data_IF_107965480136
#
_entry.id   IF_107965480136
#
_cell.length_a   1.000
_cell.length_b   1.000
_cell.length_c   1.000
_cell.angle_alpha   90.00
_cell.angle_beta   90.00
_cell.angle_gamma   90.00
#
_symmetry.space_group_name_H-M   'P 1'
#
loop_
_entity.id
_entity.type
_entity.pdbx_description
1 polymer ?
#
# COMPACT_ATOMS: atom_id res chain seq x y z
N UNK A 1 -15.34 -3.72 0.71
CA UNK A 1 -14.92 -4.39 -0.16
C UNK A 1 -14.22 -3.68 -1.03
N UNK A 2 -13.37 -4.33 -2.28
CA UNK A 2 -13.01 -3.93 -3.42
C UNK A 2 -14.25 -3.55 -4.32
N UNK A 3 -14.51 -1.91 -4.81
CA UNK A 3 -15.59 -1.28 -5.69
C UNK A 3 -15.09 -0.02 -6.41
N UNK A 4 -15.13 0.25 -7.59
CA UNK A 4 -14.34 1.08 -8.67
C UNK A 4 -15.72 2.36 -8.94
N UNK A 5 -16.88 1.90 -8.47
CA UNK A 5 -18.24 2.63 -8.65
C UNK A 5 -17.67 4.24 -8.64
N UNK A 6 -17.74 4.44 -8.05
CA UNK A 6 -16.80 6.00 -7.65
C UNK A 6 -15.72 6.77 -8.18
N UNK A 7 -15.08 5.97 -8.83
CA UNK A 7 -14.06 6.19 -9.35
C UNK A 7 -13.81 6.79 -11.16
N UNK A 8 -13.42 7.94 -11.24
CA UNK A 8 -13.93 8.71 -12.60
C UNK A 8 -12.42 8.90 -13.21
N UNK A 9 -11.21 8.63 -12.49
CA UNK A 9 -9.69 8.87 -13.15
C UNK A 9 -9.21 7.38 -13.12
N UNK A 10 -8.70 7.18 -13.97
CA UNK A 10 -8.09 5.24 -13.42
C UNK A 10 -7.27 5.37 -14.86
N UNK A 11 -6.94 6.00 -15.98
CA UNK A 11 -6.10 5.88 -16.94
C UNK A 11 -4.47 5.35 -16.62
N UNK A 12 -3.78 4.39 -16.95
CA UNK A 12 -2.88 3.61 -17.13
C UNK A 12 -2.46 3.07 -15.61
N UNK A 13 -3.57 2.76 -14.69
CA UNK A 13 -3.60 2.28 -13.39
C UNK A 13 -3.30 0.75 -13.67
N UNK A 14 -3.13 -0.08 -14.89
CA UNK A 14 -2.32 -1.53 -14.38
C UNK A 14 -1.14 -1.38 -15.86
N UNK A 15 -0.64 0.24 -16.27
CA UNK A 15 0.17 -0.08 -17.44
C UNK A 15 1.47 -0.47 -17.27
N UNK A 16 1.61 -1.49 -17.91
CA UNK A 16 3.03 -1.97 -17.98
C UNK A 16 3.03 -3.31 -16.94
N UNK A 17 1.97 -3.53 -16.53
CA UNK A 17 1.88 -4.63 -15.36
C UNK A 17 2.18 -6.12 -16.31
N UNK A 18 2.59 -6.39 -17.25
CA UNK A 18 2.56 -7.84 -17.55
C UNK A 18 2.61 -8.69 -17.37
N UNK A 19 2.68 -8.85 -16.05
CA UNK A 19 2.90 -10.47 -15.54
C UNK A 19 1.82 -10.73 -14.75
N UNK A 20 0.87 -9.52 -14.87
CA UNK A 20 -0.53 -9.76 -14.10
C UNK A 20 -1.45 -10.82 -14.64
N UNK A 21 -2.15 -11.58 -13.77
CA UNK A 21 -3.08 -12.80 -13.66
C UNK A 21 -4.07 -12.53 -12.88
N UNK A 22 -5.01 -12.62 -13.15
CA UNK A 22 -6.11 -12.03 -12.18
C UNK A 22 -6.74 -14.05 -11.64
N UNK A 23 -7.62 -13.89 -10.71
CA UNK A 23 -8.12 -14.59 -10.08
C UNK A 23 -8.45 -16.06 -10.74
N UNK A 24 -8.79 -15.75 -11.68
CA UNK A 24 -9.80 -16.96 -12.72
C UNK A 24 -8.83 -16.76 -13.83
N UNK A 25 -7.76 -16.24 -14.01
CA UNK A 25 -6.63 -16.41 -15.36
C UNK A 25 -6.82 -15.55 -15.92
N UNK A 26 -7.48 -14.52 -15.55
CA UNK A 26 -7.20 -13.13 -16.52
C UNK A 26 -6.19 -12.24 -16.79
N UNK A 27 -5.55 -12.50 -17.84
CA UNK A 27 -4.23 -11.85 -18.37
C UNK A 27 -3.91 -10.62 -18.88
N UNK A 28 -2.56 -10.23 -18.54
CA UNK A 28 -2.71 -8.65 -18.92
C UNK A 28 -2.98 -7.96 -20.21
N UNK A 29 -3.64 -7.18 -20.63
CA UNK A 29 -4.17 -6.46 -21.89
C UNK A 29 -4.08 -5.07 -22.03
N UNK A 30 -2.92 -4.97 -22.78
CA UNK A 30 -2.45 -3.73 -23.01
C UNK A 30 -3.55 -2.49 -23.07
N UNK A 31 -4.17 -3.29 -24.12
CA UNK A 31 -5.45 -2.03 -24.44
C UNK A 31 -6.42 -1.58 -22.91
N UNK A 32 -6.26 -2.70 -22.36
CA UNK A 32 -7.02 -2.06 -21.01
C UNK A 32 -6.36 -2.33 -19.45
N UNK A 33 -6.01 -0.96 -19.44
CA UNK A 33 -4.85 -0.64 -18.46
C UNK A 33 -5.71 0.44 -17.49
N UNK A 34 -7.16 0.52 -17.43
CA UNK A 34 -7.90 1.20 -16.06
C UNK A 34 -8.92 0.18 -15.29
N UNK A 35 -9.60 1.30 -14.74
CA UNK A 35 -10.50 0.43 -13.74
C UNK A 35 -11.54 -0.49 -14.33
N UNK A 36 -11.44 -1.11 -15.61
CA UNK A 36 -12.39 -1.77 -15.94
C UNK A 36 -11.52 -3.32 -16.09
N UNK A 37 -10.20 -3.22 -15.48
CA UNK A 37 -9.87 -4.60 -14.83
C UNK A 37 -9.44 -4.78 -13.14
N UNK A 38 -10.22 -3.59 -12.97
CA UNK A 38 -9.69 -3.30 -11.55
C UNK A 38 -10.75 -4.21 -10.83
N UNK A 39 -11.76 -5.01 -11.20
CA UNK A 39 -12.44 -6.16 -10.68
C UNK A 39 -11.66 -7.28 -10.52
N UNK A 40 -11.67 -7.49 -9.24
CA UNK A 40 -11.14 -8.79 -8.38
C UNK A 40 -12.19 -9.50 -8.53
N UNK A 41 -11.42 -10.42 -9.46
CA UNK A 41 -12.32 -11.54 -9.87
C UNK A 41 -12.56 -13.10 -8.81
N UNK A 42 -13.72 -12.63 -8.34
CA UNK A 42 -14.11 -13.79 -7.50
C UNK A 42 -15.04 -14.26 -8.12
N UNK A 43 -14.90 -15.49 -8.07
CA UNK A 43 -15.81 -16.47 -8.03
C UNK A 43 -17.28 -16.46 -7.73
N UNK A 44 -17.10 -16.16 -6.19
CA UNK A 44 -18.16 -16.12 -5.01
C UNK A 44 -17.88 -14.82 -3.92
N UNK A 45 -18.12 -14.02 -4.35
CA UNK A 45 -18.26 -13.01 -3.21
C UNK A 45 -18.40 -13.30 -1.92
N UNK A 46 -18.56 -12.40 -1.25
CA UNK A 46 -18.09 -11.03 -1.19
C UNK A 46 -17.34 -10.99 0.08
N UNK A 47 -16.39 -10.30 -0.37
CA UNK A 47 -15.01 -9.66 0.39
C UNK A 47 -15.63 -9.38 1.59
N UNK A 48 -16.40 -9.64 2.77
CA UNK A 48 -16.97 -9.09 3.79
C UNK A 48 -15.22 -8.43 4.59
N UNK A 49 -15.44 -7.09 3.79
CA UNK A 49 -14.96 -5.94 5.26
C UNK A 49 -16.30 -6.41 6.29
N UNK A 50 -16.35 -6.92 7.40
CA UNK A 50 -16.51 -7.06 8.64
C UNK A 50 -16.08 -5.96 8.97
N UNK A 51 -17.70 -4.84 9.30
CA UNK A 51 -16.85 -3.76 10.17
C UNK A 51 -15.83 -3.78 11.72
N UNK A 52 -15.21 -4.84 11.49
CA UNK A 52 -14.48 -5.23 12.64
C UNK A 52 -13.72 -4.34 13.28
N UNK A 53 -13.94 -2.64 12.71
CA UNK A 53 -13.22 -1.49 13.12
C UNK A 53 -14.56 -0.30 13.39
N UNK A 54 -15.32 -1.07 13.87
CA UNK A 54 -16.97 0.03 14.11
C UNK A 54 -16.32 0.36 15.51
N UNK A 55 -15.41 -0.36 16.87
CA UNK A 55 -14.92 0.22 17.82
C UNK A 55 -13.47 0.11 18.05
N UNK A 56 -12.93 0.44 17.10
CA UNK A 56 -10.91 0.66 17.12
C UNK A 56 -10.94 2.19 16.33
N UNK A 57 -10.04 2.24 17.34
CA UNK A 57 -9.08 4.01 16.89
C UNK A 57 -8.99 3.89 15.64
N UNK A 58 -9.24 4.62 14.53
CA UNK A 58 -8.47 4.77 13.30
C UNK A 58 -7.21 5.61 13.54
N UNK A 59 -5.59 5.33 13.60
CA UNK A 59 -4.93 6.14 13.22
C UNK A 59 -4.41 6.14 12.17
N UNK A 60 -4.40 7.14 11.78
CA UNK A 60 -4.17 7.60 10.36
C UNK A 60 -2.57 7.94 10.58
N UNK A 61 -2.09 7.48 9.25
CA UNK A 61 -0.64 7.98 8.44
C UNK A 61 -0.31 8.75 7.75
N UNK A 62 0.70 9.75 7.82
CA UNK A 62 0.70 11.08 7.45
C UNK A 62 0.58 10.70 6.28
N UNK A 63 0.36 12.05 5.41
CA UNK A 63 0.38 12.00 4.39
C UNK A 63 1.51 12.16 3.40
N UNK A 64 1.59 11.09 2.12
CA UNK A 64 3.03 10.57 1.61
C UNK A 64 3.17 11.85 -0.11
N UNK A 65 4.40 12.38 0.08
CA UNK A 65 4.66 13.22 -1.64
C UNK A 65 5.60 12.27 -2.16
N UNK A 66 4.64 12.79 -3.61
CA UNK A 66 5.44 12.46 -4.93
C UNK A 66 6.81 12.71 -4.90
N UNK A 67 7.93 12.06 -4.31
CA UNK A 67 9.14 12.36 -4.31
C UNK A 67 9.46 11.38 -5.08
N UNK A 68 11.02 11.73 -5.90
CA UNK A 68 11.76 11.10 -6.41
C UNK A 68 12.18 9.41 -5.68
N UNK A 69 12.48 8.44 -6.48
CA UNK A 69 12.71 7.25 -5.97
C UNK A 69 14.22 7.39 -5.29
N UNK A 70 15.10 8.17 -4.85
CA UNK A 70 15.95 8.48 -4.30
C UNK A 70 15.40 9.61 -2.91
N UNK A 71 14.24 9.68 -2.66
CA UNK A 71 13.79 10.86 -1.78
C UNK A 71 13.28 9.67 -0.41
N UNK A 72 13.42 10.44 0.87
CA UNK A 72 13.00 9.80 1.83
C UNK A 72 11.61 9.14 2.18
N UNK A 73 11.61 8.31 2.71
CA UNK A 73 10.15 7.70 2.81
C UNK A 73 9.48 8.25 4.03
N UNK A 74 8.24 8.84 4.06
CA UNK A 74 7.94 9.63 4.66
C UNK A 74 8.27 10.77 5.74
N UNK A 75 8.87 10.24 7.31
CA UNK A 75 9.37 11.33 7.46
C UNK A 75 10.55 10.84 8.41
N UNK A 76 11.40 9.48 7.51
CA UNK A 76 12.10 8.98 8.11
C UNK A 76 13.52 9.59 7.13
N UNK A 77 14.62 8.69 7.88
CA UNK A 77 15.86 9.24 7.34
C UNK A 77 16.27 8.22 5.79
N UNK A 78 15.67 6.91 5.76
CA UNK A 78 16.09 5.88 4.90
C UNK A 78 14.94 6.59 3.22
N UNK A 79 15.99 6.18 2.71
CA UNK A 79 15.55 6.21 1.09
C UNK A 79 14.51 5.32 0.61
N UNK A 80 13.75 5.58 0.12
CA UNK A 80 12.54 4.69 -0.54
C UNK A 80 12.92 3.23 -1.73
N UNK A 81 14.36 3.61 -2.26
CA UNK A 81 14.40 2.28 -2.59
C UNK A 81 15.94 1.20 -1.84
N UNK A 82 15.49 1.89 -0.74
CA UNK A 82 16.24 0.61 0.58
C UNK A 82 15.28 -0.04 1.41
N UNK A 83 14.09 0.30 1.10
CA UNK A 83 12.58 -0.77 1.60
C UNK A 83 12.46 -2.03 0.82
N UNK A 84 12.54 -3.36 1.22
CA UNK A 84 12.42 -4.25 0.61
C UNK A 84 11.22 -4.88 1.27
N UNK A 85 11.13 -4.92 2.42
CA UNK A 85 9.58 -5.53 3.03
C UNK A 85 8.90 -4.40 3.74
N UNK A 86 7.48 -4.54 4.15
CA UNK A 86 6.86 -3.62 4.59
C UNK A 86 5.56 -4.60 5.71
N UNK A 87 5.50 -4.40 6.96
CA UNK A 87 4.38 -4.88 7.55
C UNK A 87 3.62 -3.77 8.76
N UNK A 88 2.40 -4.16 8.61
CA UNK A 88 1.47 -3.25 9.61
C UNK A 88 0.64 -4.42 10.78
N UNK A 89 1.67 -4.06 11.90
CA UNK A 89 1.55 -4.84 12.98
C UNK A 89 0.62 -4.04 13.95
N UNK A 90 -0.69 -4.80 14.99
CA UNK A 90 -1.59 -4.39 16.20
C UNK A 90 -0.29 -4.65 17.35
N UNK A 91 -0.27 -3.37 17.88
CA UNK A 91 0.36 -3.35 19.26
C UNK A 91 1.52 -2.01 19.19
N UNK A 92 2.57 -1.87 20.00
CA UNK A 92 3.09 -1.35 20.57
C UNK A 92 4.78 -1.42 20.72
N UNK A 93 4.93 -3.26 20.01
CA UNK A 93 7.13 -3.95 20.23
C UNK A 93 7.09 -3.12 19.07
N UNK A 94 8.49 -2.92 19.80
CA UNK A 94 9.67 -2.08 18.37
C UNK A 94 10.08 -3.09 18.56
N UNK A 95 10.46 -3.71 17.17
CA UNK A 95 11.62 -4.80 17.08
C UNK A 95 12.73 -4.67 17.43
N UNK A 96 13.19 -6.10 17.98
CA UNK A 96 14.86 -6.12 17.99
C UNK A 96 15.32 -5.64 16.78
N UNK A 97 16.77 -4.78 16.57
CA UNK A 97 17.58 -4.82 15.91
C UNK A 97 17.09 -3.20 15.27
N UNK A 98 16.21 -2.40 15.92
CA UNK A 98 15.42 -1.12 14.86
C UNK A 98 17.13 -0.35 15.20
N UNK A 99 16.78 -0.20 13.59
CA UNK A 99 18.23 0.85 13.10
C UNK A 99 17.48 2.55 13.13
N UNK A 100 16.33 2.63 12.86
CA UNK A 100 15.54 3.43 12.98
C UNK A 100 14.45 3.80 13.39
N UNK A 101 13.81 4.53 14.03
CA UNK A 101 12.57 4.56 14.52
C UNK A 101 12.06 6.56 14.24
N UNK A 102 10.43 6.14 13.54
CA UNK A 102 10.23 7.51 13.78
C UNK A 102 8.64 7.30 13.97
N UNK A 103 7.56 8.62 13.75
CA UNK A 103 6.41 8.82 14.18
C UNK A 103 5.47 8.99 12.68
N UNK A 104 5.05 7.82 12.55
CA UNK A 104 4.32 7.83 11.07
C UNK A 104 3.15 8.39 11.09
N UNK A 105 2.12 8.80 12.42
CA UNK A 105 0.82 9.50 12.37
C UNK A 105 0.78 10.61 12.19
N UNK A 106 -0.06 10.72 11.30
CA UNK A 106 -0.89 11.93 10.99
C UNK A 106 -0.63 13.29 11.83
N UNK A 107 -0.80 12.90 13.62
CA UNK A 107 -1.03 13.76 14.51
C UNK A 107 0.13 14.21 14.81
N UNK A 108 1.19 13.22 14.75
CA UNK A 108 2.62 13.63 15.17
C UNK A 108 2.53 13.34 17.15
N UNK A 109 1.59 12.09 17.26
CA UNK A 109 1.11 11.73 18.93
C UNK A 109 1.87 10.42 19.07
N UNK A 110 2.33 9.64 18.32
CA UNK A 110 2.63 8.14 18.36
C UNK A 110 1.84 7.67 18.24
N UNK A 111 0.85 7.65 17.66
CA UNK A 111 -0.39 7.12 17.75
C UNK A 111 -0.08 5.80 16.49
N UNK A 112 1.26 5.80 15.83
CA UNK A 112 1.32 5.21 14.52
C UNK A 112 3.04 5.25 14.75
N UNK A 113 3.63 4.28 14.88
CA UNK A 113 5.13 4.07 15.16
C UNK A 113 5.37 3.41 13.99
N UNK A 114 6.50 3.66 13.19
CA UNK A 114 7.54 3.16 12.05
C UNK A 114 8.78 2.67 12.72
N UNK A 115 9.45 1.29 12.24
CA UNK A 115 10.30 0.70 13.18
C UNK A 115 11.53 0.29 11.16
N UNK A 116 12.70 0.59 11.33
CA UNK A 116 13.36 0.06 10.42
C UNK A 116 14.68 -1.19 11.10
N UNK A 117 14.83 -2.12 10.53
CA UNK A 117 15.28 -3.04 10.81
C UNK A 117 16.57 -3.65 8.83
N UNK A 118 17.29 -4.42 9.48
CA UNK A 118 18.23 -5.17 8.62
C UNK A 118 18.82 -6.57 8.74
N UNK A 119 18.03 -7.08 8.78
CA UNK A 119 18.19 -8.10 9.80
C UNK A 119 19.18 -9.46 9.27
N UNK A 120 19.25 -9.60 8.29
CA UNK A 120 20.22 -10.20 7.03
C UNK A 120 21.53 -9.59 6.74
N UNK A 121 21.80 -8.09 7.08
CA UNK A 121 22.89 -6.99 6.69
C UNK A 121 22.98 -6.92 5.42
N UNK A 122 21.90 -7.19 4.28
CA UNK A 122 22.05 -6.99 3.06
C UNK A 122 22.22 -5.22 2.47
N UNK A 123 22.15 -4.57 3.53
CA UNK A 123 21.66 -2.75 3.04
C UNK A 123 20.20 -2.53 2.80
N UNK A 124 19.72 -3.46 2.69
CA UNK A 124 18.04 -3.12 2.50
C UNK A 124 17.16 -3.31 3.83
N UNK A 125 16.37 -2.80 3.65
CA UNK A 125 15.64 -2.91 5.35
C UNK A 125 14.31 -2.85 5.44
N UNK A 126 13.81 -4.10 6.43
CA UNK A 126 12.56 -4.12 6.48
C UNK A 126 11.75 -2.69 7.34
N UNK A 127 10.64 -2.32 7.03
CA UNK A 127 9.91 -1.53 7.52
C UNK A 127 8.67 -1.80 8.24
N UNK A 128 8.81 -2.16 9.82
CA UNK A 128 7.43 -2.61 10.21
C UNK A 128 6.39 -1.32 11.14
N UNK A 129 5.47 -1.19 10.77
CA UNK A 129 4.68 -0.06 11.56
C UNK A 129 3.66 -0.75 12.08
N UNK A 130 3.87 0.02 13.27
CA UNK A 130 2.97 -0.81 15.15
C UNK A 130 1.92 0.03 15.30
N UNK A 131 0.65 0.00 15.88
CA UNK A 131 -0.10 1.03 16.84
C UNK A 131 -1.14 -0.23 17.08
N UNK A 132 -1.53 0.61 18.59
CA UNK A 132 -2.95 0.13 19.18
C UNK A 132 -4.47 -0.44 18.39
N UNK A 133 -4.33 0.92 17.56
CA UNK A 133 -5.55 1.23 17.12
C UNK A 133 -5.59 0.25 15.57
N UNK A 134 -6.58 0.43 14.84
CA UNK A 134 -5.97 0.24 13.16
C UNK A 134 -5.37 1.37 12.32
N UNK A 135 -4.46 0.92 11.78
CA UNK A 135 -3.35 1.78 10.86
C UNK A 135 -4.22 2.17 9.65
N UNK A 136 -4.67 3.58 9.33
CA UNK A 136 -5.27 3.73 8.56
C UNK A 136 -4.54 4.18 7.46
N UNK A 137 -4.63 4.32 6.32
CA UNK A 137 -4.25 5.54 5.21
C UNK A 137 -4.76 6.81 5.68
N UNK A 138 -3.81 7.98 5.23
CA UNK A 138 -4.54 9.30 5.03
C UNK A 138 -5.48 9.35 3.84
N UNK A 139 -6.65 10.29 4.09
CA UNK A 139 -8.08 10.37 3.16
C UNK A 139 -7.17 10.62 1.97
N UNK A 140 -6.04 11.05 1.53
CA UNK A 140 -5.12 11.05 0.83
C UNK A 140 -4.27 10.31 0.81
N UNK A 141 -4.48 8.80 -0.23
CA UNK A 141 -3.49 7.96 0.00
C UNK A 141 -2.42 7.96 -1.40
N UNK A 142 -2.63 8.91 -1.88
CA UNK A 142 -1.84 8.87 -3.10
C UNK A 142 -0.15 8.92 -2.58
N UNK A 143 0.13 7.88 -3.92
CA UNK A 143 1.99 7.70 -3.54
C UNK A 143 2.38 7.62 -2.35
N UNK A 144 1.32 6.69 -1.44
CA UNK A 144 1.92 6.45 -0.06
C UNK A 144 3.19 4.81 -0.30
N UNK A 145 2.97 4.41 -1.38
CA UNK A 145 4.13 3.25 -1.54
C UNK A 145 5.04 3.42 -3.00
N UNK A 146 4.87 4.80 -3.10
CA UNK A 146 5.26 5.17 -4.61
C UNK A 146 6.97 4.94 -4.58
N UNK A 147 7.48 4.30 -5.71
CA UNK A 147 9.06 4.42 -6.04
C UNK A 147 9.76 3.28 -4.84
N UNK A 148 8.96 2.55 -4.35
CA UNK A 148 9.92 1.24 -3.49
C UNK A 148 10.19 0.33 -4.40
N UNK A 149 11.29 0.92 -4.88
CA UNK A 149 11.74 -0.33 -6.04
C UNK A 149 12.63 -1.69 -5.94
N UNK A 150 12.79 -1.89 -4.80
CA UNK A 150 13.66 -2.84 -4.21
C UNK A 150 12.15 -3.47 -3.46
N UNK A 151 10.73 -3.29 -2.72
CA UNK A 151 9.89 -3.82 -2.14
C UNK A 151 9.46 -5.05 -3.35
N UNK A 152 9.79 -6.04 -2.61
CA UNK A 152 9.09 -7.54 -2.66
C UNK A 152 8.20 -7.84 -2.30
N UNK A 153 7.82 -7.39 -0.75
CA UNK A 153 6.60 -8.21 -0.19
C UNK A 153 6.36 -6.84 0.92
N UNK A 154 4.88 -6.71 0.85
CA UNK A 154 3.98 -6.52 1.73
C UNK A 154 3.13 -6.64 2.32
N UNK A 155 2.59 -6.68 3.94
CA UNK A 155 1.80 -7.38 4.27
C UNK A 155 0.71 -6.08 5.37
N UNK A 156 -0.55 -6.86 5.19
CA UNK A 156 -1.96 -5.43 5.58
C UNK A 156 -2.33 -6.07 6.72
N UNK A 157 -1.97 -7.14 7.71
CA UNK A 157 -2.82 -7.49 8.88
C UNK A 157 -3.38 -6.01 9.65
N UNK A 158 -2.42 -5.23 9.75
CA UNK A 158 -3.51 -3.90 10.78
C UNK A 158 -3.66 -2.34 9.98
N UNK A 159 -4.12 -2.98 9.15
CA UNK A 159 -4.25 -2.04 7.99
C UNK A 159 -5.60 -2.08 7.66
N UNK A 160 -5.74 -0.49 6.83
CA UNK A 160 -7.32 0.17 6.59
C UNK A 160 -7.33 1.08 5.33
N UNK A 161 -7.85 1.18 4.82
CA UNK A 161 -7.88 2.19 3.31
C UNK A 161 -9.08 3.04 3.71
N UNK A 162 -10.21 2.80 4.70
CA UNK A 162 -10.87 3.26 5.06
C UNK A 162 -11.42 4.93 5.44
N UNK A 163 -11.91 5.72 4.30
CA UNK A 163 -12.10 6.97 4.12
C UNK A 163 -10.99 7.56 3.35
N UNK A 164 -10.58 6.76 2.73
CA UNK A 164 -9.76 6.84 1.43
C UNK A 164 -10.48 7.50 -0.15
N UNK A 165 -9.75 8.83 -0.38
CA UNK A 165 -10.46 9.56 -1.50
C UNK A 165 -9.92 9.70 -2.76
N UNK A 166 -7.94 9.26 -2.50
CA UNK A 166 -7.25 9.33 -3.53
C UNK A 166 -6.80 8.47 -3.52
N UNK A 167 -5.81 7.46 -4.37
CA UNK A 167 -5.01 6.41 -4.45
C UNK A 167 -4.12 6.98 -5.40
N UNK A 168 -3.92 7.51 -5.96
CA UNK A 168 -3.18 7.96 -7.31
C UNK A 168 -1.91 7.55 -7.41
N UNK A 169 -0.88 6.96 -7.84
CA UNK A 169 -0.06 6.18 -7.89
C UNK A 169 0.79 5.56 -6.97
N UNK A 170 -0.27 4.76 -5.63
CA UNK A 170 -0.18 4.69 -4.71
C UNK A 170 1.03 3.57 -4.55
N UNK A 171 1.05 2.05 -5.38
CA UNK A 171 2.15 1.21 -5.69
C UNK A 171 3.14 1.87 -7.07
N UNK A 172 2.79 2.95 -7.46
CA UNK A 172 3.71 3.38 -8.84
C UNK A 172 5.04 2.88 -8.82
N UNK A 173 5.86 1.96 -9.55
CA UNK A 173 7.17 2.00 -9.76
C UNK A 173 7.45 0.68 -8.65
N UNK A 174 6.65 0.26 -7.94
CA UNK A 174 7.14 -1.15 -7.23
C UNK A 174 7.80 -2.12 -8.41
N UNK A 175 8.67 -1.89 -8.54
CA UNK A 175 9.19 -2.92 -9.86
C UNK A 175 9.40 -4.23 -9.57
N UNK A 176 10.19 -4.48 -8.04
CA UNK A 176 10.16 -5.83 -7.66
C UNK A 176 8.51 -6.61 -6.63
N UNK A 177 7.93 -5.58 -6.69
CA UNK A 177 6.34 -6.41 -5.85
C UNK A 177 6.26 -7.62 -6.73
N UNK A 178 5.98 -8.88 -6.39
CA UNK A 178 5.70 -10.14 -6.98
C UNK A 178 3.76 -10.02 -6.48
N UNK A 179 3.45 -9.79 -5.58
CA UNK A 179 2.37 -10.48 -5.14
C UNK A 179 1.72 -8.99 -4.24
N UNK A 180 0.53 -8.91 -4.29
CA UNK A 180 -0.24 -7.93 -3.55
C UNK A 180 -1.37 -7.98 -3.26
N UNK A 181 -1.61 -8.51 -1.96
CA UNK A 181 -3.47 -8.70 -1.66
C UNK A 181 -4.09 -7.38 -1.13
N UNK A 182 -4.52 -6.95 -2.06
CA UNK A 182 -5.57 -5.64 -1.87
C UNK A 182 -7.17 -6.25 -1.27
N UNK A 183 -7.47 -7.37 -0.90
CA UNK A 183 -8.90 -7.96 -0.74
C UNK A 183 -9.65 -7.27 0.08
N UNK A 184 -8.96 -6.63 1.07
CA UNK A 184 -9.29 -5.97 1.85
C UNK A 184 -9.27 -4.47 2.05
N UNK A 185 -9.01 -3.72 0.70
CA UNK A 185 -8.81 -2.58 0.58
C UNK A 185 -10.28 -2.04 0.34
N UNK A 186 -10.85 -1.11 1.13
CA UNK A 186 -12.06 0.20 0.54
C UNK A 186 -12.29 1.18 0.15
N UNK A 187 -12.85 0.90 -1.42
CA UNK A 187 -12.66 1.76 -2.16
C UNK A 187 -13.86 2.34 -2.50
N UNK A 188 -14.72 2.48 -1.65
CA UNK A 188 -15.84 2.89 -1.65
C UNK A 188 -15.96 4.35 -1.93
N UNK A 189 -15.26 5.61 -1.34
CA UNK A 189 -15.18 6.62 -1.67
C UNK A 189 -13.71 7.20 -2.37
N UNK A 190 -13.25 6.05 -3.10
CA UNK A 190 -12.04 6.83 -4.27
C UNK A 190 -12.55 7.08 -5.26
N UNK A 191 -11.96 8.40 -5.38
CA UNK A 191 -12.39 8.91 -7.00
C UNK A 191 -11.51 9.10 -7.71
N UNK A 192 -10.07 8.79 -7.71
CA UNK A 192 -8.94 8.55 -8.23
C UNK A 192 -7.83 7.57 -8.07
N UNK A 193 -7.30 6.69 -9.00
CA UNK A 193 -6.66 5.37 -8.91
C UNK A 193 -5.74 5.64 -10.06
N UNK A 194 -5.62 6.92 -10.83
CA UNK A 194 -4.54 7.12 -12.22
C UNK A 194 -2.93 6.39 -11.70
N UNK A 195 -2.87 5.72 -12.44
CA UNK A 195 -1.16 4.91 -12.21
C UNK A 195 -1.19 4.50 -11.06
N UNK A 196 -2.03 3.61 -10.24
CA UNK A 196 -2.06 3.14 -9.00
C UNK A 196 -0.92 1.78 -9.16
N UNK A 197 -1.07 1.32 -10.23
CA UNK A 197 0.28 0.30 -10.42
C UNK A 197 1.47 0.37 -11.82
N UNK A 198 1.02 1.85 -12.52
CA UNK A 198 1.77 2.08 -13.11
C UNK A 198 3.44 1.06 -13.14
N UNK A 199 4.11 0.49 -13.77
CA UNK A 199 5.14 0.11 -13.86
C UNK A 199 5.68 -0.64 -12.18
N UNK A 200 4.72 -1.69 -11.88
CA UNK A 200 4.77 -2.75 -10.98
C UNK A 200 5.19 -3.77 -12.00
N UNK A 201 5.88 -4.08 -12.76
CA UNK A 201 6.71 -5.08 -13.50
C UNK A 201 6.39 -6.16 -13.23
N UNK A 202 7.07 -6.65 -11.93
CA UNK A 202 7.05 -8.19 -11.47
C UNK A 202 5.55 -8.64 -11.11
N UNK A 203 4.43 -7.91 -10.69
CA UNK A 203 3.15 -8.24 -10.51
C UNK A 203 2.57 -9.34 -11.38
N UNK A 204 2.59 -10.35 -10.28
CA UNK A 204 1.47 -11.48 -11.26
C UNK A 204 0.34 -11.73 -10.86
N UNK A 205 0.17 -11.47 -9.24
CA UNK A 205 -1.13 -11.38 -8.61
C UNK A 205 -1.43 -10.29 -7.28
#
# INVERSE_FOLDING_TARGET
GWTTTAVTKSDLMFYNCTKLVGGNGTTYNNNITDKTYAVIDTATTPGYLTNINKNKQLNRLISASSVAPNGKYLNSTIIKNKIETIEFKLGKEKPEGTIEAFDASEKQDESIMAYYTDTDGDGLYELTFTSDGVIATNTEAQYLFQNLTQLTKITFDNFSTYGATNMKSMFSNCSKLTTLDVSKFNTSNVTSMLEMFYSCRALTT
#
